data_IF_100267143421
#
_entry.id   IF_100267143421
#
_cell.length_a   1.000
_cell.length_b   1.000
_cell.length_c   1.000
_cell.angle_alpha   90.00
_cell.angle_beta   90.00
_cell.angle_gamma   90.00
#
_symmetry.space_group_name_H-M   'P 1'
#
loop_
_entity.id
_entity.type
_entity.pdbx_description
1 polymer ?
#
# COMPACT_ATOMS: atom_id res chain seq x y z
N UNK A 1 13.60 -39.36 -56.02
CA UNK A 1 12.27 -39.20 -55.71
C UNK A 1 11.59 -40.00 -54.60
N UNK A 2 11.48 -38.89 -53.97
CA UNK A 2 10.23 -37.58 -54.00
C UNK A 2 9.48 -37.05 -54.65
N UNK A 3 8.77 -36.55 -54.25
CA UNK A 3 8.20 -35.82 -53.32
C UNK A 3 6.24 -35.54 -53.35
N UNK A 4 5.76 -34.72 -52.38
CA UNK A 4 5.28 -34.06 -51.00
C UNK A 4 4.80 -34.46 -50.16
N UNK A 5 5.11 -34.08 -48.96
CA UNK A 5 4.30 -33.63 -48.00
C UNK A 5 2.58 -33.23 -48.05
N UNK A 6 1.89 -34.45 -46.80
CA UNK A 6 0.60 -33.93 -46.26
C UNK A 6 1.31 -33.75 -44.46
N UNK A 7 0.81 -32.72 -44.52
CA UNK A 7 0.77 -32.16 -42.74
C UNK A 7 0.88 -32.33 -41.50
N UNK A 8 2.29 -33.23 -40.95
CA UNK A 8 1.53 -33.70 -39.12
C UNK A 8 2.16 -32.24 -38.83
N UNK A 9 1.02 -31.73 -38.36
CA UNK A 9 0.88 -30.34 -37.26
C UNK A 9 0.82 -31.26 -35.67
N UNK A 10 1.97 -31.97 -35.52
CA UNK A 10 2.28 -32.32 -34.57
C UNK A 10 2.33 -31.19 -33.46
N UNK A 11 0.83 -31.47 -32.72
CA UNK A 11 1.06 -30.43 -31.35
C UNK A 11 2.06 -30.41 -30.17
N UNK A 12 3.24 -29.20 -30.79
CA UNK A 12 4.24 -29.16 -29.98
C UNK A 12 3.61 -28.51 -28.51
N UNK A 13 2.81 -29.09 -27.46
CA UNK A 13 2.67 -28.79 -26.05
C UNK A 13 3.96 -28.74 -26.08
N UNK A 14 4.53 -27.47 -25.36
CA UNK A 14 5.76 -27.17 -23.99
C UNK A 14 5.67 -28.59 -23.31
N UNK A 15 6.71 -29.27 -23.11
CA UNK A 15 7.23 -30.37 -22.11
C UNK A 15 7.26 -29.47 -20.92
N UNK A 16 6.17 -29.61 -19.89
CA UNK A 16 6.47 -28.55 -18.99
C UNK A 16 7.77 -29.31 -17.66
N UNK A 17 8.73 -28.48 -17.07
CA UNK A 17 9.43 -29.62 -16.40
C UNK A 17 8.76 -29.93 -15.40
N UNK A 18 9.29 -31.59 -15.37
CA UNK A 18 9.22 -32.81 -14.67
C UNK A 18 9.03 -32.78 -13.23
N UNK A 19 9.99 -31.57 -12.91
CA UNK A 19 10.47 -31.47 -11.71
C UNK A 19 10.94 -30.15 -11.43
N UNK A 20 10.74 -29.32 -10.42
CA UNK A 20 11.39 -27.94 -9.98
C UNK A 20 12.34 -27.91 -8.75
N UNK A 21 13.52 -27.59 -8.29
CA UNK A 21 13.85 -28.01 -7.34
C UNK A 21 14.68 -26.13 -6.92
N UNK A 22 14.24 -26.10 -5.35
CA UNK A 22 14.91 -24.82 -4.76
C UNK A 22 15.93 -25.57 -3.85
N UNK A 23 17.53 -24.76 -4.53
CA UNK A 23 18.33 -24.59 -3.66
C UNK A 23 19.14 -23.91 -2.93
N UNK A 24 20.07 -23.65 -2.20
CA UNK A 24 20.37 -22.62 -1.24
C UNK A 24 21.65 -21.83 -2.20
N UNK A 25 22.25 -20.93 -1.74
CA UNK A 25 23.56 -19.98 -2.24
C UNK A 25 24.51 -21.18 -2.52
N UNK A 26 25.01 -22.49 -2.16
CA UNK A 26 25.51 -23.31 -1.80
C UNK A 26 25.54 -24.52 -2.61
N UNK A 27 24.45 -24.01 -3.82
CA UNK A 27 23.70 -25.35 -4.56
C UNK A 27 23.25 -26.25 -3.67
N UNK A 28 22.90 -26.17 -2.32
CA UNK A 28 22.32 -27.60 -1.41
C UNK A 28 20.90 -27.86 -2.08
N UNK A 29 20.14 -28.86 -2.08
CA UNK A 29 18.75 -28.77 -2.95
C UNK A 29 17.80 -28.84 -1.31
N UNK A 30 17.13 -27.99 -1.34
CA UNK A 30 16.06 -27.36 -0.15
C UNK A 30 14.75 -28.11 -0.21
N UNK A 31 14.52 -28.40 -0.94
CA UNK A 31 13.07 -28.87 -1.69
C UNK A 31 12.87 -29.05 -3.28
N UNK A 32 12.37 -29.99 -3.18
CA UNK A 32 11.68 -30.62 -4.94
C UNK A 32 10.28 -30.67 -4.87
N UNK A 33 9.72 -30.01 -6.05
CA UNK A 33 8.78 -30.68 -6.15
C UNK A 33 8.40 -31.32 -7.87
N UNK A 34 7.63 -32.13 -8.27
CA UNK A 34 7.80 -32.87 -9.03
C UNK A 34 5.95 -32.85 -9.41
N UNK A 35 5.83 -32.37 -10.77
CA UNK A 35 4.65 -32.06 -11.94
C UNK A 35 3.81 -33.40 -12.47
N UNK A 36 2.57 -33.17 -11.70
CA UNK A 36 1.78 -34.25 -12.32
C UNK A 36 0.88 -33.85 -13.46
N UNK A 37 1.84 -34.92 -14.12
CA UNK A 37 1.37 -35.33 -15.88
C UNK A 37 0.12 -35.13 -16.22
N UNK A 38 -0.83 -35.46 -15.17
CA UNK A 38 -2.76 -35.74 -15.66
C UNK A 38 -3.43 -34.58 -15.66
N UNK A 39 -2.59 -33.63 -14.84
CA UNK A 39 -3.40 -32.35 -14.80
C UNK A 39 -2.71 -31.06 -14.91
N UNK A 40 -1.27 -30.93 -15.44
CA UNK A 40 -0.40 -30.09 -15.86
C UNK A 40 -0.53 -29.20 -14.63
N UNK A 41 0.24 -29.40 -13.43
CA UNK A 41 0.12 -29.13 -12.44
C UNK A 41 1.45 -29.15 -11.66
N UNK A 42 1.63 -28.37 -10.55
CA UNK A 42 3.13 -28.47 -9.38
C UNK A 42 2.44 -28.51 -8.30
N UNK A 43 1.95 -29.00 -7.47
CA UNK A 43 1.22 -28.95 -6.05
C UNK A 43 2.89 -28.47 -5.09
N UNK A 44 2.56 -27.74 -4.58
CA UNK A 44 3.50 -26.82 -4.18
C UNK A 44 2.85 -27.09 -2.13
N UNK A 45 3.29 -27.20 -1.54
CA UNK A 45 2.75 -27.43 -0.22
C UNK A 45 2.48 -26.18 0.93
N UNK A 46 1.08 -25.90 0.88
CA UNK A 46 0.69 -24.51 1.49
C UNK A 46 1.39 -24.50 2.82
N UNK A 47 2.36 -24.66 3.58
CA UNK A 47 2.93 -24.38 4.49
C UNK A 47 4.75 -23.26 3.76
N UNK A 48 4.40 -23.88 2.46
CA UNK A 48 5.32 -23.08 2.03
C UNK A 48 5.07 -22.03 1.15
N UNK A 49 3.59 -21.54 0.81
CA UNK A 49 2.78 -20.78 0.37
C UNK A 49 2.20 -19.78 1.57
N UNK A 50 2.11 -20.21 2.71
CA UNK A 50 1.98 -19.57 4.37
C UNK A 50 3.40 -18.97 4.34
N UNK A 51 3.95 -18.04 3.16
CA UNK A 51 4.65 -17.03 3.83
C UNK A 51 4.01 -15.79 5.20
N UNK A 52 4.39 -15.24 5.97
CA UNK A 52 3.75 -14.78 7.00
C UNK A 52 3.24 -13.26 6.77
N UNK A 53 2.22 -13.35 6.42
CA UNK A 53 1.11 -12.13 6.04
C UNK A 53 0.49 -11.79 4.80
N UNK A 54 -0.45 -12.24 4.08
CA UNK A 54 -1.54 -11.79 3.58
C UNK A 54 -3.17 -12.44 3.98
N UNK A 55 -3.77 -11.90 5.30
CA UNK A 55 -5.05 -12.09 5.32
C UNK A 55 -5.89 -11.15 4.09
N UNK A 56 -5.96 -11.01 3.22
CA UNK A 56 -6.44 -10.60 1.87
C UNK A 56 -8.32 -11.00 2.11
N UNK A 57 -9.09 -10.52 3.14
CA UNK A 57 -10.17 -10.65 3.90
C UNK A 57 -11.16 -9.97 3.22
N UNK A 58 -11.65 -9.89 1.89
CA UNK A 58 -12.68 -9.07 1.53
C UNK A 58 -14.03 -9.52 2.41
N UNK A 59 -14.11 -8.26 2.91
CA UNK A 59 -15.77 -7.95 3.47
C UNK A 59 -15.85 -6.50 3.22
N UNK A 60 -16.05 -5.59 2.64
CA UNK A 60 -16.59 -4.41 2.62
C UNK A 60 -17.68 -4.10 3.50
N UNK A 61 -17.23 -3.18 4.80
CA UNK A 61 -18.33 -3.16 5.82
C UNK A 61 -18.01 -1.38 5.97
N UNK A 62 -18.89 -0.67 6.25
CA UNK A 62 -18.51 1.00 6.58
C UNK A 62 -19.21 1.68 7.54
N UNK A 63 -18.56 2.07 8.58
CA UNK A 63 -18.85 3.07 9.30
C UNK A 63 -17.23 3.92 10.39
N UNK A 64 -17.10 5.28 10.22
CA UNK A 64 -16.51 6.21 11.01
C UNK A 64 -16.94 5.93 12.55
N UNK A 65 -17.14 4.57 13.04
CA UNK A 65 -17.17 4.39 14.34
C UNK A 65 -16.06 4.63 14.94
N UNK A 66 -16.01 5.41 16.39
CA UNK A 66 -14.14 5.12 17.04
C UNK A 66 -14.21 3.54 17.23
N UNK A 67 -13.23 3.32 17.40
CA UNK A 67 -12.96 1.74 17.60
C UNK A 67 -12.39 1.47 18.77
N UNK A 68 -13.37 0.65 19.65
CA UNK A 68 -13.29 0.45 21.01
C UNK A 68 -12.06 -0.38 21.22
N UNK A 69 -11.28 -1.16 20.41
CA UNK A 69 -10.33 -1.63 20.44
C UNK A 69 -9.20 -1.48 20.46
N UNK A 70 -8.93 -0.03 20.27
CA UNK A 70 -7.75 1.22 19.84
C UNK A 70 -7.32 1.54 21.56
N UNK A 71 -6.44 1.56 22.32
CA UNK A 71 -5.55 2.10 23.54
C UNK A 71 -5.14 3.63 23.39
N UNK A 72 -5.41 4.28 24.59
CA UNK A 72 -5.04 5.55 23.92
C UNK A 72 -3.78 5.90 23.95
N UNK A 73 -3.60 6.64 23.24
CA UNK A 73 -2.27 7.63 23.09
C UNK A 73 -0.67 7.14 23.26
N UNK A 74 -0.22 7.03 22.97
CA UNK A 74 1.30 6.63 22.77
C UNK A 74 1.74 4.94 22.31
N UNK A 75 1.17 4.23 22.01
CA UNK A 75 1.56 2.92 21.40
C UNK A 75 1.24 2.86 20.05
N UNK A 76 0.58 3.37 19.12
CA UNK A 76 0.09 3.36 17.87
C UNK A 76 0.85 3.61 16.64
N UNK A 77 1.26 2.81 16.14
CA UNK A 77 2.25 3.42 14.39
C UNK A 77 1.98 1.93 13.54
N UNK A 78 0.79 2.49 12.82
CA UNK A 78 0.45 1.45 11.42
C UNK A 78 1.59 1.34 10.36
N UNK A 79 1.67 0.44 9.67
CA UNK A 79 2.21 0.57 8.50
C UNK A 79 1.18 0.92 7.23
N UNK A 80 1.40 2.12 6.40
CA UNK A 80 0.20 1.85 5.15
C UNK A 80 -1.29 2.62 5.64
N UNK A 81 -1.43 3.01 6.37
CA UNK A 81 -2.65 4.08 6.58
C UNK A 81 -2.53 5.87 7.07
N UNK A 82 -2.59 6.06 5.77
CA UNK A 82 -3.08 7.57 5.59
C UNK A 82 -3.98 8.46 6.51
N UNK A 83 -5.01 7.63 6.70
CA UNK A 83 -5.92 8.24 7.85
C UNK A 83 -5.46 7.98 9.27
N UNK A 84 -4.49 7.73 9.67
CA UNK A 84 -4.60 7.32 11.03
C UNK A 84 -3.15 8.06 11.52
N UNK A 85 -2.01 8.36 10.58
CA UNK A 85 -0.79 8.82 10.66
C UNK A 85 0.09 7.80 10.50
N UNK A 86 0.98 7.53 9.29
CA UNK A 86 2.21 6.66 8.95
C UNK A 86 3.67 6.52 9.39
N UNK A 87 4.16 5.97 9.72
CA UNK A 87 5.57 6.10 9.67
C UNK A 87 6.06 5.82 8.14
N UNK A 88 6.15 7.01 7.54
CA UNK A 88 7.04 6.73 5.99
C UNK A 88 8.04 6.82 6.33
N UNK A 89 9.07 6.84 7.10
CA UNK A 89 10.46 6.16 6.57
C UNK A 89 11.00 5.39 8.22
N UNK A 90 11.69 4.35 7.78
CA UNK A 90 12.78 3.85 9.13
C UNK A 90 13.86 3.73 8.58
N UNK A 91 15.34 3.77 9.42
CA UNK A 91 16.19 3.73 9.31
C UNK A 91 17.26 2.30 10.47
N UNK A 92 18.05 1.48 9.79
CA UNK A 92 18.20 0.65 10.72
C UNK A 92 19.51 1.29 10.98
N UNK A 93 19.68 1.75 12.77
CA UNK A 93 20.34 2.56 13.99
C UNK A 93 21.67 1.43 14.50
N UNK A 94 21.34 0.26 15.14
CA UNK A 94 21.57 -0.89 15.44
C UNK A 94 21.29 -1.84 15.21
N UNK A 95 22.23 -3.37 15.21
CA UNK A 95 21.43 -4.87 14.99
C UNK A 95 22.64 -5.60 15.43
N UNK A 96 21.89 -6.75 16.71
CA UNK A 96 23.00 -7.35 17.41
C UNK A 96 22.09 -7.94 18.13
N UNK A 97 22.48 -8.60 19.20
CA UNK A 97 21.96 -9.53 20.03
C UNK A 97 21.90 -9.09 21.98
N UNK A 98 21.62 -8.09 22.41
CA UNK A 98 22.31 -7.43 23.83
C UNK A 98 22.44 -9.00 24.75
N UNK A 99 23.29 -8.60 25.69
CA UNK A 99 23.30 -9.61 27.09
C UNK A 99 22.86 -9.01 27.99
N UNK A 100 21.01 -9.76 28.74
CA UNK A 100 20.35 -9.28 29.27
C UNK A 100 20.64 -9.55 30.74
N UNK A 101 22.23 -10.48 30.91
CA UNK A 101 22.35 -10.06 32.39
C UNK A 101 23.67 -9.52 32.81
N UNK A 102 23.82 -7.78 31.63
CA UNK A 102 24.86 -7.03 31.58
C UNK A 102 24.04 -5.38 31.42
N UNK A 103 24.83 -4.08 31.73
CA UNK A 103 24.17 -2.99 31.31
C UNK A 103 25.41 -2.69 29.90
N UNK A 104 24.50 -2.89 28.77
CA UNK A 104 24.67 -2.96 27.49
C UNK A 104 24.90 -1.61 27.03
N UNK A 105 26.39 -1.13 26.63
CA UNK A 105 26.43 0.02 25.62
C UNK A 105 26.59 -0.21 24.22
N UNK A 106 25.33 0.83 23.38
CA UNK A 106 25.52 0.15 22.09
C UNK A 106 25.93 1.52 21.32
N UNK A 107 26.40 1.69 20.23
CA UNK A 107 26.47 2.86 19.44
C UNK A 107 25.93 2.54 18.60
N UNK A 108 25.17 3.82 17.69
CA UNK A 108 24.19 3.84 16.91
C UNK A 108 25.10 4.33 15.41
N UNK A 109 24.30 3.46 14.06
CA UNK A 109 25.37 3.70 12.69
C UNK A 109 25.60 4.79 12.28
N UNK A 110 25.23 5.50 12.40
CA UNK A 110 24.82 7.29 12.48
C UNK A 110 24.93 8.14 13.92
N UNK A 111 25.27 9.38 13.62
CA UNK A 111 25.47 10.20 14.93
C UNK A 111 23.77 11.01 15.61
N UNK A 112 23.19 10.40 16.35
CA UNK A 112 21.93 10.69 16.77
C UNK A 112 21.96 12.29 17.26
N UNK A 113 22.57 13.02 16.70
CA UNK A 113 22.87 13.85 17.79
C UNK A 113 23.11 14.36 19.13
N UNK A 114 22.66 15.32 19.61
CA UNK A 114 22.36 15.86 20.92
C UNK A 114 21.20 15.87 22.05
N UNK A 115 20.59 15.22 20.36
CA UNK A 115 19.02 14.46 21.49
C UNK A 115 18.52 13.54 20.42
N UNK A 116 17.79 12.57 20.95
CA UNK A 116 18.38 10.87 20.10
C UNK A 116 17.32 10.72 18.87
N UNK A 117 18.34 10.83 17.40
CA UNK A 117 17.39 11.03 16.03
C UNK A 117 16.47 12.09 16.33
N UNK A 118 16.79 13.75 16.81
CA UNK A 118 15.96 14.80 16.67
C UNK A 118 15.34 15.45 15.28
N UNK A 119 15.75 14.83 14.13
CA UNK A 119 15.26 15.18 12.90
C UNK A 119 14.06 13.89 12.65
N UNK A 120 13.76 12.89 13.51
CA UNK A 120 12.97 11.41 13.38
C UNK A 120 11.71 11.67 14.12
N UNK A 121 10.90 10.96 14.39
CA UNK A 121 9.82 11.10 15.12
C UNK A 121 10.24 10.29 16.78
N UNK A 122 11.07 9.25 16.33
CA UNK A 122 11.48 8.34 17.47
C UNK A 122 12.57 6.96 17.24
N UNK A 123 12.19 6.04 17.74
CA UNK A 123 13.29 4.78 17.46
C UNK A 123 11.87 3.41 17.61
N UNK A 124 12.30 2.74 17.30
CA UNK A 124 11.70 1.23 17.00
C UNK A 124 12.42 0.13 17.87
N UNK A 125 12.25 -0.88 18.93
CA UNK A 125 13.14 -1.43 19.24
C UNK A 125 12.19 -2.98 18.90
N UNK A 126 12.82 -3.61 18.35
CA UNK A 126 12.87 -5.03 17.97
C UNK A 126 14.15 -6.28 18.98
N UNK A 127 13.06 -7.67 19.58
CA UNK A 127 13.80 -8.43 20.00
C UNK A 127 13.00 -9.41 20.58
N UNK A 128 13.73 -10.17 21.42
CA UNK A 128 12.57 -11.17 22.21
C UNK A 128 12.82 -11.30 23.27
N UNK A 129 11.77 -12.58 23.73
CA UNK A 129 12.06 -12.60 24.97
C UNK A 129 12.69 -14.00 25.26
N UNK A 130 14.27 -13.59 26.38
CA UNK A 130 14.84 -15.56 26.76
C UNK A 130 13.77 -15.46 28.35
N UNK A 131 13.27 -16.81 28.24
CA UNK A 131 13.07 -17.60 29.08
C UNK A 131 14.30 -18.73 30.14
N UNK A 132 14.47 -17.82 31.67
CA UNK A 132 14.91 -19.40 32.05
C UNK A 132 14.54 -19.81 32.75
N UNK A 133 14.51 -21.36 32.58
CA UNK A 133 13.30 -21.85 33.71
C UNK A 133 13.95 -22.11 35.18
N UNK A 134 13.33 -22.12 35.75
CA UNK A 134 13.50 -22.15 37.59
C UNK A 134 12.95 -23.71 38.13
N UNK A 135 13.90 -24.15 38.98
CA UNK A 135 12.73 -25.48 39.77
C UNK A 135 13.89 -25.30 40.84
N UNK A 136 13.23 -25.37 42.33
CA UNK A 136 13.29 -25.24 43.77
C UNK A 136 13.84 -23.65 43.53
N UNK A 137 14.27 -22.39 42.96
CA UNK A 137 14.83 -21.23 43.39
C UNK A 137 16.15 -21.70 42.11
N UNK A 138 16.54 -23.10 41.46
CA UNK A 138 17.57 -23.30 40.96
C UNK A 138 17.43 -22.79 39.43
N UNK A 139 18.55 -22.07 38.62
CA UNK A 139 18.01 -21.46 37.46
C UNK A 139 18.53 -22.75 36.63
N UNK A 140 18.15 -23.03 35.74
CA UNK A 140 17.96 -23.67 34.53
C UNK A 140 18.64 -23.65 33.20
N UNK A 141 17.67 -24.34 32.32
CA UNK A 141 18.03 -23.90 30.84
C UNK A 141 17.61 -22.71 30.60
N UNK A 142 17.93 -21.75 29.16
CA UNK A 142 17.70 -20.78 28.72
C UNK A 142 17.51 -20.77 27.49
N UNK A 143 16.40 -20.50 26.98
CA UNK A 143 15.47 -20.71 25.37
C UNK A 143 14.71 -19.16 25.38
N UNK A 144 14.76 -18.94 24.24
CA UNK A 144 14.07 -17.65 23.24
C UNK A 144 12.68 -18.29 23.42
N UNK A 145 11.80 -17.56 23.26
CA UNK A 145 10.30 -17.44 23.51
C UNK A 145 9.61 -16.70 22.54
N UNK A 146 8.75 -16.99 21.42
CA UNK A 146 8.53 -16.01 20.11
C UNK A 146 7.57 -14.96 21.25
N UNK A 147 7.00 -13.72 20.85
CA UNK A 147 6.12 -12.69 21.55
C UNK A 147 4.77 -13.34 20.61
N UNK A 148 3.86 -13.01 21.26
CA UNK A 148 2.31 -12.61 20.96
C UNK A 148 1.71 -11.53 21.54
N UNK A 149 1.45 -10.18 20.51
CA UNK A 149 1.47 -9.00 21.10
C UNK A 149 -0.35 -9.40 21.16
N UNK A 150 -1.13 -8.93 21.76
CA UNK A 150 -2.41 -9.11 21.82
C UNK A 150 -2.93 -8.06 22.70
N UNK A 151 -3.67 -6.99 22.04
CA UNK A 151 -4.15 -5.89 23.20
C UNK A 151 -5.53 -7.00 23.92
N UNK A 152 -6.13 -7.17 23.80
CA UNK A 152 -6.82 -8.29 24.97
C UNK A 152 -6.36 -9.28 25.62
N UNK A 153 -4.92 -9.68 25.30
CA UNK A 153 -4.22 -10.39 26.73
C UNK A 153 -4.46 -11.59 26.36
N UNK A 154 -4.93 -12.50 25.51
CA UNK A 154 -5.53 -13.91 25.41
C UNK A 154 -4.36 -14.22 25.26
N UNK A 155 -4.09 -15.68 25.74
CA UNK A 155 -2.81 -16.40 25.87
C UNK A 155 -2.89 -17.64 24.46
N UNK A 156 -1.63 -17.38 23.86
CA UNK A 156 -1.44 -18.37 22.76
C UNK A 156 -0.34 -19.39 23.40
N UNK A 157 -0.76 -20.73 23.15
CA UNK A 157 0.30 -21.48 23.68
C UNK A 157 1.44 -21.75 23.18
N UNK A 158 2.75 -21.14 23.49
CA UNK A 158 3.92 -21.59 23.37
C UNK A 158 4.58 -20.24 22.82
N UNK A 159 3.85 -19.02 23.13
CA UNK A 159 3.86 -17.74 22.80
C UNK A 159 4.53 -16.70 24.44
N UNK A 160 4.97 -15.94 24.47
CA UNK A 160 5.01 -14.81 25.46
C UNK A 160 4.11 -13.51 25.16
N UNK A 161 2.82 -14.23 25.73
CA UNK A 161 1.64 -13.36 25.20
C UNK A 161 1.92 -12.02 26.18
N UNK A 162 1.95 -10.66 25.54
CA UNK A 162 1.73 -9.17 26.25
C UNK A 162 0.57 -8.30 25.69
N UNK A 163 0.55 -7.18 26.52
CA UNK A 163 -0.34 -6.10 25.52
C UNK A 163 0.53 -5.05 25.67
N UNK A 164 1.95 -4.95 25.92
CA UNK A 164 3.25 -3.92 25.47
C UNK A 164 3.21 -4.40 23.53
N UNK A 165 3.78 -3.35 22.78
CA UNK A 165 3.56 -2.94 21.48
C UNK A 165 4.82 -4.01 21.34
N UNK A 166 4.27 -4.83 20.03
CA UNK A 166 5.51 -5.28 19.27
C UNK A 166 5.49 -5.45 17.81
N UNK A 167 6.69 -4.79 17.66
CA UNK A 167 7.64 -3.98 17.66
C UNK A 167 7.67 -2.96 18.79
N UNK A 168 8.43 -2.25 19.90
CA UNK A 168 8.77 -1.37 20.69
C UNK A 168 8.48 0.07 20.04
N UNK A 169 7.81 0.94 20.12
CA UNK A 169 7.52 2.11 19.58
C UNK A 169 7.86 3.26 20.70
N UNK A 170 8.92 4.08 20.50
CA UNK A 170 9.66 5.06 21.73
C UNK A 170 9.71 6.75 20.94
N UNK A 171 9.16 7.82 21.05
CA UNK A 171 9.43 8.74 20.66
C UNK A 171 10.26 9.65 21.25
N UNK A 172 11.21 10.16 20.57
CA UNK A 172 12.39 11.07 21.16
C UNK A 172 12.24 11.87 21.74
N UNK A 173 11.13 12.15 21.69
CA UNK A 173 10.74 13.22 23.52
C UNK A 173 10.87 12.05 24.82
N UNK A 174 10.52 10.98 24.27
CA UNK A 174 9.98 10.19 26.16
C UNK A 174 11.49 9.37 26.12
N UNK A 175 12.96 9.68 25.70
CA UNK A 175 14.55 9.44 25.94
C UNK A 175 15.09 10.89 26.01
N UNK A 176 14.55 11.30 27.15
CA UNK A 176 15.39 12.89 27.34
C UNK A 176 16.97 12.07 27.99
N UNK A 177 17.90 13.02 27.54
CA UNK A 177 19.34 12.64 27.62
C UNK A 177 19.82 12.53 29.46
N UNK A 178 20.30 11.08 29.49
CA UNK A 178 20.90 11.36 30.72
C UNK A 178 20.13 10.32 31.82
N UNK A 179 18.58 10.26 31.16
CA UNK A 179 17.46 9.83 32.24
C UNK A 179 17.07 8.00 31.66
N UNK A 180 17.05 7.66 32.68
CA UNK A 180 16.79 5.66 32.60
C UNK A 180 15.04 5.94 32.26
N UNK A 181 15.13 5.09 31.22
CA UNK A 181 13.90 5.05 31.20
C UNK A 181 12.94 3.88 31.12
N UNK A 182 12.04 3.40 31.60
CA UNK A 182 11.23 1.77 32.17
C UNK A 182 10.65 1.49 31.15
N UNK A 183 10.48 0.30 30.17
CA UNK A 183 9.39 -0.11 29.65
C UNK A 183 9.20 -1.45 30.19
N UNK A 184 7.59 -1.60 30.40
CA UNK A 184 7.63 -2.69 30.79
C UNK A 184 6.72 -3.76 29.70
N UNK A 185 7.30 -5.28 29.95
CA UNK A 185 6.74 -5.68 28.60
C UNK A 185 5.21 -6.45 29.24
N UNK A 186 4.31 -5.71 29.90
CA UNK A 186 3.09 -6.06 30.35
C UNK A 186 2.64 -7.18 29.64
N UNK A 187 1.75 -8.29 30.36
CA UNK A 187 0.88 -9.01 30.13
C UNK A 187 0.79 -10.44 30.76
N UNK A 188 -0.01 -11.75 30.29
CA UNK A 188 0.04 -12.94 30.98
C UNK A 188 0.85 -13.72 30.39
N UNK A 189 2.37 -13.53 29.75
CA UNK A 189 3.65 -14.16 29.56
C UNK A 189 2.86 -15.48 28.59
N UNK A 190 3.73 -16.27 29.18
CA UNK A 190 3.26 -17.99 29.04
C UNK A 190 2.09 -18.45 29.57
N UNK A 191 1.59 -17.73 30.78
CA UNK A 191 0.58 -18.38 31.38
C UNK A 191 0.94 -19.53 32.15
N UNK A 192 1.77 -20.04 32.76
CA UNK A 192 2.52 -21.16 33.60
C UNK A 192 1.43 -21.53 34.85
N UNK A 193 0.57 -20.82 34.81
CA UNK A 193 -0.51 -21.02 36.16
C UNK A 193 0.54 -20.64 37.59
N UNK A 194 1.10 -19.71 37.89
CA UNK A 194 2.10 -19.65 38.83
C UNK A 194 1.41 -18.78 39.92
N UNK A 195 1.17 -18.50 40.75
CA UNK A 195 1.10 -17.83 42.04
C UNK A 195 1.63 -16.56 42.24
N UNK A 196 2.97 -16.11 41.58
CA UNK A 196 3.40 -14.81 41.94
C UNK A 196 4.02 -14.22 40.06
N UNK A 197 3.78 -13.18 39.89
CA UNK A 197 3.75 -13.28 38.37
C UNK A 197 4.34 -11.71 38.13
N UNK A 198 5.26 -11.20 37.52
CA UNK A 198 5.65 -10.02 37.29
C UNK A 198 6.16 -10.09 35.83
N UNK A 199 5.78 -8.66 35.28
CA UNK A 199 6.23 -8.57 33.80
C UNK A 199 8.28 -8.36 33.64
N UNK A 200 8.71 -8.87 33.11
CA UNK A 200 9.93 -8.01 32.88
C UNK A 200 10.22 -7.00 32.17
N UNK A 201 11.25 -6.02 32.35
CA UNK A 201 11.45 -4.49 32.29
C UNK A 201 12.62 -4.26 31.61
N UNK A 202 12.60 -3.56 30.07
CA UNK A 202 13.65 -3.14 29.39
C UNK A 202 13.91 -1.86 30.01
N UNK A 203 14.84 -1.12 30.21
CA UNK A 203 15.24 -0.06 30.70
C UNK A 203 16.55 0.78 29.97
N UNK A 204 16.07 2.06 29.02
CA UNK A 204 16.71 2.95 28.01
C UNK A 204 17.17 3.70 28.53
N UNK A 205 18.50 4.58 28.48
CA UNK A 205 19.60 5.85 28.88
C UNK A 205 20.00 5.77 27.75
N UNK A 206 19.44 7.24 27.10
CA UNK A 206 20.39 8.16 25.88
C UNK A 206 21.39 8.88 26.41
N UNK A 207 22.81 8.67 26.26
CA UNK A 207 23.56 8.93 27.09
C UNK A 207 24.59 10.53 26.26
N UNK A 208 25.09 11.17 27.09
CA UNK A 208 25.38 12.64 26.30
C UNK A 208 26.66 12.08 25.62
N UNK A 209 27.70 10.52 25.85
CA UNK A 209 27.92 10.97 24.75
C UNK A 209 28.09 10.10 23.48
N UNK A 210 26.60 10.48 23.51
CA UNK A 210 25.62 10.05 21.89
C UNK A 210 25.43 8.05 21.61
N UNK A 211 26.10 7.38 23.02
CA UNK A 211 25.26 6.06 22.69
C UNK A 211 24.19 5.92 23.66
N UNK A 212 23.77 4.47 23.60
CA UNK A 212 22.39 4.32 24.21
C UNK A 212 23.11 3.01 25.14
N UNK A 213 22.46 3.10 26.30
CA UNK A 213 22.87 2.47 27.82
C UNK A 213 21.11 1.50 27.90
N UNK A 214 21.57 -0.18 27.47
CA UNK A 214 20.29 -1.15 27.92
C UNK A 214 20.62 -1.53 29.05
N UNK A 215 19.57 -1.69 29.67
CA UNK A 215 19.40 -2.50 31.00
C UNK A 215 18.45 -3.17 30.92
N UNK A 216 18.49 -4.55 31.84
CA UNK A 216 17.30 -5.71 31.69
C UNK A 216 16.91 -5.68 33.38
N UNK A 217 15.77 -6.14 33.34
CA UNK A 217 15.08 -6.46 34.97
C UNK A 217 14.28 -7.59 34.85
N UNK A 218 14.65 -8.76 35.35
CA UNK A 218 13.68 -10.03 35.17
C UNK A 218 12.88 -9.82 35.74
N UNK A 219 11.49 -10.17 34.93
CA UNK A 219 10.26 -10.66 35.04
C UNK A 219 10.06 -12.20 35.49
N UNK A 220 8.74 -12.80 35.85
CA UNK A 220 8.70 -14.07 36.28
C UNK A 220 7.60 -14.54 36.35
N UNK A 221 7.11 -15.85 36.46
CA UNK A 221 5.89 -16.44 36.38
C UNK A 221 6.26 -17.80 37.32
N UNK A 222 5.70 -17.74 38.18
CA UNK A 222 6.66 -19.11 39.35
C UNK A 222 5.28 -19.14 40.37
N UNK A 223 6.01 -20.11 41.10
CA UNK A 223 4.21 -20.86 42.35
C UNK A 223 4.52 -20.47 43.54
N UNK A 224 5.09 -19.77 43.39
CA UNK A 224 5.69 -18.82 44.85
C UNK A 224 5.96 -19.16 46.18
N UNK A 225 6.57 -20.62 45.88
CA UNK A 225 7.44 -21.03 47.01
C UNK A 225 8.55 -20.47 47.54
N UNK A 226 8.35 -20.13 49.08
CA UNK A 226 9.22 -19.51 49.91
C UNK A 226 10.50 -20.12 49.98
N UNK A 227 10.60 -21.95 49.78
CA UNK A 227 11.90 -22.79 50.49
C UNK A 227 12.59 -22.78 48.44
N UNK A 228 12.02 -21.95 47.93
CA UNK A 228 12.46 -22.13 46.45
C UNK A 228 11.37 -21.91 45.04
N UNK A 229 11.69 -21.36 44.62
CA UNK A 229 10.13 -21.07 43.50
C UNK A 229 10.50 -22.20 42.52
N UNK A 230 8.92 -22.77 41.70
CA UNK A 230 9.27 -23.39 40.39
C UNK A 230 8.81 -22.41 39.39
N UNK A 231 9.14 -22.46 38.08
CA UNK A 231 8.54 -21.64 37.08
C UNK A 231 9.50 -20.87 35.91
N UNK A 232 9.71 -20.04 35.37
CA UNK A 232 10.41 -19.41 35.05
C UNK A 232 10.28 -17.89 35.15
N UNK A 233 11.82 -17.38 34.37
CA UNK A 233 12.50 -15.94 34.67
C UNK A 233 11.95 -15.23 33.09
N UNK A 234 11.80 -14.60 32.76
CA UNK A 234 11.55 -13.58 31.54
C UNK A 234 12.40 -12.36 31.73
N UNK A 235 13.31 -12.36 30.55
CA UNK A 235 13.85 -10.81 30.25
C UNK A 235 13.41 -10.63 28.32
N UNK A 236 13.83 -9.23 28.52
CA UNK A 236 13.54 -8.74 26.88
C UNK A 236 15.13 -8.52 26.46
N UNK A 237 15.73 -8.92 25.13
CA UNK A 237 16.70 -8.94 24.64
C UNK A 237 16.28 -8.18 23.52
N UNK A 238 17.14 -7.30 23.01
CA UNK A 238 17.33 -6.18 22.25
C UNK A 238 18.06 -6.67 21.01
N UNK A 239 17.58 -7.01 19.75
CA UNK A 239 18.06 -7.39 18.49
C UNK A 239 18.66 -6.80 17.51
N UNK A 240 17.44 -5.42 17.34
CA UNK A 240 17.50 -4.22 16.64
C UNK A 240 17.14 -3.02 17.06
N UNK A 241 17.69 -1.50 16.55
CA UNK A 241 16.94 -0.63 16.77
C UNK A 241 17.03 0.31 15.51
N UNK A 242 15.97 0.65 15.49
CA UNK A 242 15.53 1.65 13.86
C UNK A 242 15.39 2.40 14.06
N UNK A 243 15.42 3.63 13.51
CA UNK A 243 14.46 5.43 13.49
C UNK A 243 13.11 5.19 13.10
N UNK A 244 12.40 5.91 13.30
CA UNK A 244 10.99 6.41 12.40
C UNK A 244 10.47 7.74 12.37
N UNK A 245 9.80 7.66 11.31
CA UNK A 245 9.62 9.40 11.09
C UNK A 245 7.60 8.89 10.73
N UNK A 246 7.18 9.94 11.31
CA UNK A 246 5.31 10.77 11.09
C UNK A 246 5.43 11.23 10.20
N UNK A 247 4.19 10.59 9.24
CA UNK A 247 3.43 11.89 8.73
C UNK A 247 1.86 12.29 9.42
N UNK A 248 1.21 13.51 9.60
CA UNK A 248 0.28 13.56 10.49
C UNK A 248 -0.96 13.06 9.89
N UNK A 249 -1.83 12.43 10.52
CA UNK A 249 -3.24 11.99 9.97
C UNK A 249 -3.99 12.98 8.84
N UNK A 250 -4.04 12.50 7.67
CA UNK A 250 -4.89 13.80 6.79
C UNK A 250 -6.28 13.14 6.85
N UNK A 251 -7.63 13.69 7.03
CA UNK A 251 -8.89 13.38 6.75
C UNK A 251 -8.55 13.33 5.48
N UNK A 252 -9.48 11.99 4.86
CA UNK A 252 -9.63 11.71 3.90
C UNK A 252 -10.63 12.16 3.15
N UNK A 253 -10.92 12.78 2.12
CA UNK A 253 -12.39 12.80 1.64
C UNK A 253 -13.05 11.42 1.51
N UNK A 254 -14.31 11.37 1.55
CA UNK A 254 -14.93 9.99 1.68
C UNK A 254 -14.94 9.94 -0.24
N UNK A 255 -15.18 8.56 -0.44
CA UNK A 255 -14.93 8.13 -2.12
C UNK A 255 -16.55 8.39 -2.50
N UNK A 256 -16.55 8.91 -4.34
CA UNK A 256 -17.52 9.50 -4.61
C UNK A 256 -17.78 11.12 -4.27
N UNK A 257 -17.23 11.78 -3.54
CA UNK A 257 -17.03 12.92 -3.45
C UNK A 257 -16.87 13.81 -4.65
N UNK A 258 -17.60 14.76 -4.85
CA UNK A 258 -17.59 15.63 -6.14
C UNK A 258 -16.58 17.00 -6.14
N UNK A 259 -15.59 16.53 -6.57
CA UNK A 259 -14.19 17.39 -6.47
C UNK A 259 -14.79 18.50 -7.84
N UNK A 260 -15.73 18.35 -8.57
CA UNK A 260 -15.85 19.22 -10.02
C UNK A 260 -16.83 18.67 -10.60
N UNK A 261 -18.33 19.89 -11.06
CA UNK A 261 -19.26 19.46 -11.79
C UNK A 261 -19.40 20.32 -12.89
N UNK A 262 -19.28 20.06 -14.16
CA UNK A 262 -19.87 21.18 -14.70
C UNK A 262 -19.09 20.69 -16.49
N UNK A 263 -18.99 21.38 -17.11
CA UNK A 263 -18.32 20.85 -18.87
C UNK A 263 -16.98 21.92 -19.17
N UNK A 264 -15.67 21.19 -18.81
CA UNK A 264 -14.86 22.32 -18.62
C UNK A 264 -13.74 21.64 -19.20
N UNK A 265 -12.73 21.41 -19.81
CA UNK A 265 -11.30 21.72 -20.50
C UNK A 265 -10.10 22.51 -20.86
N UNK A 266 -9.04 22.32 -20.58
CA UNK A 266 -7.99 22.51 -20.15
C UNK A 266 -7.82 22.82 -18.41
N UNK A 267 -7.93 24.06 -17.73
CA UNK A 267 -7.45 24.02 -16.51
C UNK A 267 -8.92 23.68 -15.43
N UNK A 268 -8.60 22.86 -14.93
CA UNK A 268 -9.79 22.14 -14.19
C UNK A 268 -9.47 22.66 -12.78
N UNK A 269 -10.03 23.38 -11.93
CA UNK A 269 -9.95 23.54 -10.30
C UNK A 269 -10.85 22.18 -9.53
N UNK A 270 -10.30 21.98 -8.65
CA UNK A 270 -10.94 20.58 -7.87
C UNK A 270 -10.59 21.12 -6.56
N UNK A 271 -12.13 21.02 -5.95
CA UNK A 271 -12.91 21.75 -4.71
C UNK A 271 -12.73 20.57 -4.04
N UNK A 272 -11.88 20.89 -2.96
CA UNK A 272 -11.75 19.56 -1.38
C UNK A 272 -10.50 19.52 -1.26
N UNK A 273 -9.55 18.86 -2.16
CA UNK A 273 -8.19 18.40 -2.59
C UNK A 273 -7.47 19.35 -1.42
N UNK A 274 -6.11 19.01 -0.90
CA UNK A 274 -5.12 19.36 -0.62
C UNK A 274 -4.32 19.93 -1.61
N UNK A 275 -3.44 21.05 -1.56
CA UNK A 275 -3.16 21.36 -2.46
C UNK A 275 -1.49 19.90 -2.86
N UNK A 276 -1.90 19.00 -2.35
CA UNK A 276 -0.88 17.94 -2.91
C UNK A 276 -1.79 17.00 -2.86
N UNK A 277 -2.79 17.18 -2.81
CA UNK A 277 -3.72 15.69 -3.33
C UNK A 277 -3.80 14.39 -1.74
N UNK A 278 -3.05 15.21 -1.22
CA UNK A 278 -2.75 13.92 0.62
C UNK A 278 -4.47 13.72 0.93
N UNK A 279 -5.63 14.06 0.82
CA UNK A 279 -6.41 13.82 1.04
C UNK A 279 -7.64 13.43 -0.02
N UNK A 280 -7.30 12.66 -1.09
CA UNK A 280 -7.97 12.13 -2.56
C UNK A 280 -7.69 10.88 -1.74
N UNK A 281 -8.25 9.36 -1.64
CA UNK A 281 -7.72 8.60 -1.03
C UNK A 281 -7.25 7.42 -1.74
N UNK A 282 -7.77 6.69 -2.68
CA UNK A 282 -6.76 6.14 -3.60
C UNK A 282 -6.66 6.98 -5.09
N UNK A 283 -6.95 7.54 -5.36
CA UNK A 283 -6.84 8.97 -6.50
C UNK A 283 -8.06 9.46 -6.65
N UNK A 284 -8.26 9.93 -8.19
CA UNK A 284 -9.59 11.27 -8.77
C UNK A 284 -10.12 9.88 -9.64
N UNK A 285 -11.09 9.70 -10.08
CA UNK A 285 -11.78 9.27 -11.24
C UNK A 285 -12.52 10.61 -11.86
N UNK A 286 -12.19 10.54 -12.89
CA UNK A 286 -12.76 11.76 -14.10
C UNK A 286 -13.96 10.99 -15.13
N UNK A 287 -14.72 11.28 -14.85
CA UNK A 287 -16.14 11.64 -16.15
C UNK A 287 -15.89 12.62 -17.01
N UNK A 288 -16.17 12.08 -17.85
CA UNK A 288 -16.54 12.95 -19.57
C UNK A 288 -17.72 12.80 -19.53
N UNK A 289 -18.56 14.21 -20.28
CA UNK A 289 -19.60 14.94 -20.61
C UNK A 289 -20.44 13.20 -21.77
N UNK A 290 -21.59 13.15 -21.98
CA UNK A 290 -21.99 12.30 -22.46
C UNK A 290 -21.81 12.73 -24.15
N UNK A 291 -21.89 13.67 -24.56
CA UNK A 291 -21.45 14.04 -25.96
C UNK A 291 -19.72 14.85 -26.00
N UNK A 292 -18.76 14.39 -27.18
CA UNK A 292 -17.51 15.07 -27.62
C UNK A 292 -18.52 15.96 -28.60
N UNK A 293 -17.68 17.38 -28.97
CA UNK A 293 -18.28 17.72 -29.88
C UNK A 293 -17.71 18.48 -31.15
N UNK A 294 -17.88 18.79 -31.99
CA UNK A 294 -17.22 19.65 -33.18
C UNK A 294 -17.73 20.70 -33.59
N UNK A 295 -17.00 21.85 -34.02
CA UNK A 295 -18.01 23.51 -34.18
C UNK A 295 -17.65 23.56 -35.58
N UNK A 296 -18.43 24.10 -36.53
CA UNK A 296 -18.03 25.10 -37.65
C UNK A 296 -17.07 24.17 -38.44
N UNK A 297 -17.25 23.11 -38.81
CA UNK A 297 -16.74 21.95 -39.81
C UNK A 297 -16.63 22.36 -41.52
N UNK A 298 -16.16 23.35 -42.02
CA UNK A 298 -16.60 24.09 -43.34
C UNK A 298 -15.98 22.38 -44.34
N UNK A 299 -16.91 21.54 -44.51
CA UNK A 299 -16.93 20.58 -45.61
C UNK A 299 -16.30 19.49 -45.51
N UNK A 300 -17.02 18.44 -46.38
CA UNK A 300 -16.01 17.14 -46.81
C UNK A 300 -16.09 15.76 -45.87
N UNK A 301 -15.85 16.20 -44.69
CA UNK A 301 -15.91 15.02 -43.75
C UNK A 301 -17.30 13.87 -44.02
N UNK A 302 -18.68 14.67 -44.31
CA UNK A 302 -19.63 14.31 -44.45
C UNK A 302 -20.13 14.28 -45.56
N UNK A 303 -19.89 14.83 -46.93
CA UNK A 303 -20.66 15.32 -48.23
C UNK A 303 -22.01 16.50 -48.05
N UNK A 304 -22.10 17.46 -48.92
CA UNK A 304 -23.17 18.45 -49.52
C UNK A 304 -24.04 18.88 -48.62
N UNK A 305 -23.65 19.15 -47.15
CA UNK A 305 -24.44 20.06 -46.45
C UNK A 305 -23.35 21.63 -46.65
N UNK A 306 -23.81 22.16 -47.48
CA UNK A 306 -23.36 23.89 -47.47
C UNK A 306 -23.63 24.79 -46.19
N UNK A 307 -23.97 24.13 -45.44
CA UNK A 307 -24.30 24.56 -44.05
C UNK A 307 -22.83 24.24 -42.76
N UNK A 308 -22.33 25.18 -41.79
CA UNK A 308 -21.52 25.40 -40.83
C UNK A 308 -22.55 24.69 -40.09
N UNK A 309 -22.54 23.65 -39.31
CA UNK A 309 -23.11 23.09 -38.50
C UNK A 309 -21.95 22.67 -37.02
N UNK A 310 -22.84 22.07 -36.19
CA UNK A 310 -22.28 21.79 -34.83
C UNK A 310 -22.45 19.63 -34.94
N UNK A 311 -21.56 19.32 -34.72
CA UNK A 311 -21.55 17.80 -34.98
C UNK A 311 -21.27 17.40 -33.45
N UNK A 312 -21.76 16.42 -33.15
CA UNK A 312 -21.54 15.27 -31.42
C UNK A 312 -21.78 14.25 -32.05
N UNK A 313 -20.32 13.38 -30.90
CA UNK A 313 -20.25 12.11 -30.75
C UNK A 313 -20.35 11.42 -29.62
N UNK A 314 -21.23 10.65 -29.67
CA UNK A 314 -21.53 9.76 -28.02
C UNK A 314 -20.06 8.95 -27.12
N UNK A 315 -19.99 9.59 -25.94
CA UNK A 315 -18.90 9.25 -25.55
C UNK A 315 -18.69 7.66 -25.08
N UNK A 316 -19.66 7.21 -24.78
CA UNK A 316 -19.83 5.83 -24.97
C UNK A 316 -19.24 5.52 -25.87
N UNK A 317 -19.31 5.04 -27.24
CA UNK A 317 -19.65 4.74 -28.55
C UNK A 317 -17.64 4.55 -28.97
N UNK A 318 -16.87 5.08 -27.86
CA UNK A 318 -15.88 5.85 -28.30
C UNK A 318 -15.26 5.10 -26.80
N UNK A 319 -15.83 4.45 -26.23
CA UNK A 319 -15.29 3.46 -24.93
C UNK A 319 -14.47 4.32 -23.55
N UNK A 320 -14.88 5.55 -23.68
CA UNK A 320 -13.80 6.29 -23.13
C UNK A 320 -15.04 7.37 -22.16
N UNK A 321 -16.03 6.72 -20.98
CA UNK A 321 -16.65 6.65 -20.12
C UNK A 321 -16.24 7.83 -19.21
N UNK A 322 -15.26 6.98 -17.89
CA UNK A 322 -14.37 7.39 -16.95
C UNK A 322 -12.97 7.11 -17.29
N UNK A 323 -12.35 7.43 -16.69
CA UNK A 323 -10.23 6.94 -16.09
C UNK A 323 -10.07 7.26 -14.40
N UNK A 324 -9.68 6.72 -14.00
CA UNK A 324 -8.94 6.31 -12.74
C UNK A 324 -7.35 6.90 -13.03
N UNK A 325 -7.01 8.04 -12.32
CA UNK A 325 -5.85 8.62 -11.48
C UNK A 325 -5.15 8.17 -10.58
N UNK A 326 -4.43 6.88 -10.12
CA UNK A 326 -4.09 6.60 -8.87
C UNK A 326 -3.26 8.09 -8.30
N UNK A 327 -3.65 8.09 -6.74
CA UNK A 327 -2.82 8.81 -5.77
C UNK A 327 -1.14 9.22 -5.94
N UNK A 328 -0.99 8.04 -6.57
CA UNK A 328 1.20 8.15 -6.57
C UNK A 328 0.58 8.82 -7.85
N UNK A 329 0.32 8.72 -8.95
CA UNK A 329 0.00 9.76 -10.51
C UNK A 329 0.03 11.38 -9.91
N UNK A 330 -0.76 11.58 -8.42
CA UNK A 330 -1.07 13.33 -8.28
C UNK A 330 0.02 13.73 -7.77
N UNK A 331 1.07 14.12 -8.15
CA UNK A 331 2.49 14.69 -7.71
C UNK A 331 2.15 15.79 -8.94
N UNK A 332 2.73 16.89 -8.75
CA UNK A 332 2.28 18.17 -9.10
C UNK A 332 3.29 18.04 -9.99
N UNK A 333 3.37 18.65 -11.43
CA UNK A 333 4.16 18.94 -12.32
C UNK A 333 4.20 17.43 -13.16
N UNK A 334 3.49 16.51 -12.73
CA UNK A 334 3.36 15.15 -13.36
C UNK A 334 2.32 15.19 -14.27
N UNK A 335 2.91 14.41 -15.93
CA UNK A 335 2.36 14.40 -16.85
C UNK A 335 2.25 12.89 -17.06
N UNK A 336 0.43 12.29 -16.99
CA UNK A 336 0.02 11.14 -17.28
C UNK A 336 -0.51 11.18 -18.48
N UNK A 337 -0.22 10.29 -19.08
CA UNK A 337 -0.18 10.04 -21.00
C UNK A 337 -1.64 8.88 -20.83
N UNK A 338 -2.47 9.51 -21.00
CA UNK A 338 -4.00 9.01 -21.25
C UNK A 338 -4.07 7.66 -21.71
N UNK A 339 -2.94 7.55 -23.07
CA UNK A 339 -3.72 6.33 -24.44
C UNK A 339 -3.70 5.04 -23.79
N UNK A 340 -3.26 4.82 -22.54
CA UNK A 340 -3.22 3.32 -21.99
C UNK A 340 -4.60 3.22 -21.28
N UNK A 341 -5.10 3.82 -20.84
CA UNK A 341 -6.29 4.09 -20.27
C UNK A 341 -7.49 4.17 -21.20
N UNK A 342 -7.22 4.09 -22.68
CA UNK A 342 -8.67 4.38 -23.42
C UNK A 342 -8.61 3.24 -24.65
N UNK A 343 -9.87 2.74 -25.21
CA UNK A 343 -9.95 2.05 -26.02
C UNK A 343 -10.58 2.53 -27.14
N UNK A 344 -10.31 2.56 -28.21
CA UNK A 344 -11.29 3.18 -29.18
C UNK A 344 -11.72 1.90 -30.24
N UNK A 345 -12.70 2.00 -30.91
CA UNK A 345 -13.19 0.99 -32.07
C UNK A 345 -12.45 1.77 -33.27
N UNK A 346 -12.38 0.88 -34.34
CA UNK A 346 -11.93 0.89 -35.43
C UNK A 346 -12.69 1.70 -36.67
N UNK A 347 -14.18 1.49 -35.99
CA UNK A 347 -15.25 2.46 -36.78
C UNK A 347 -16.37 2.96 -35.69
N UNK A 348 -16.50 4.02 -36.50
CA UNK A 348 -17.91 4.85 -34.82
C UNK A 348 -18.66 5.22 -36.23
N UNK A 349 -19.86 4.71 -35.99
CA UNK A 349 -20.95 4.24 -37.51
C UNK A 349 -21.84 5.49 -37.17
N UNK A 350 -21.99 5.87 -35.65
CA UNK A 350 -23.53 7.20 -35.31
C UNK A 350 -22.42 8.52 -34.96
N UNK A 351 -23.41 9.49 -35.56
CA UNK A 351 -23.09 10.98 -35.15
C UNK A 351 -24.33 11.34 -35.59
N UNK A 352 -24.25 13.38 -34.35
CA UNK A 352 -25.43 13.52 -34.28
C UNK A 352 -25.17 15.17 -34.87
N UNK A 353 -25.88 15.49 -35.95
CA UNK A 353 -25.82 17.08 -36.39
C UNK A 353 -26.77 18.04 -36.47
N UNK A 354 -26.14 19.19 -35.87
CA UNK A 354 -27.19 20.60 -35.10
C UNK A 354 -28.64 20.68 -36.60
N UNK A 355 -29.37 20.46 -36.43
CA UNK A 355 -30.09 20.98 -37.91
C UNK A 355 -30.57 22.32 -37.54
N UNK A 356 -29.83 23.33 -37.15
CA UNK A 356 -30.16 24.40 -37.22
C UNK A 356 -31.39 25.48 -36.57
N UNK A 357 -31.89 24.72 -35.46
CA UNK A 357 -33.14 25.09 -35.28
C UNK A 357 -34.12 24.18 -34.55
N UNK A 358 -34.33 22.94 -35.63
CA UNK A 358 -34.22 21.78 -35.00
C UNK A 358 -34.17 20.16 -34.59
N UNK A 359 -33.13 21.21 -34.02
CA UNK A 359 -32.11 19.98 -32.74
C UNK A 359 -31.67 18.74 -33.37
N UNK A 360 -31.10 18.26 -32.37
CA UNK A 360 -30.10 17.27 -33.19
C UNK A 360 -30.62 16.08 -33.74
N UNK A 361 -29.86 15.78 -35.03
CA UNK A 361 -30.61 14.72 -36.06
C UNK A 361 -29.31 13.55 -35.89
N UNK A 362 -29.97 12.48 -36.11
CA UNK A 362 -28.82 11.44 -36.17
C UNK A 362 -28.32 11.03 -37.45
N UNK A 363 -27.42 11.26 -38.03
CA UNK A 363 -26.15 10.48 -38.82
C UNK A 363 -25.57 9.38 -39.05
N UNK A 364 -25.94 8.74 -39.81
CA UNK A 364 -24.38 7.40 -40.01
C UNK A 364 -23.77 7.69 -41.35
N UNK A 365 -21.89 7.65 -41.00
CA UNK A 365 -21.47 7.83 -41.70
C UNK A 365 -19.97 6.65 -41.43
N UNK A 366 -19.35 6.49 -42.08
CA UNK A 366 -18.54 5.29 -42.04
C UNK A 366 -17.08 6.17 -41.70
N UNK A 367 -17.44 6.82 -40.18
CA UNK A 367 -15.58 7.42 -40.08
C UNK A 367 -14.86 6.29 -39.24
N UNK A 368 -13.94 6.79 -39.20
CA UNK A 368 -12.74 6.14 -38.60
C UNK A 368 -11.84 7.02 -37.02
N UNK A 369 -11.63 6.12 -35.90
CA UNK A 369 -10.65 7.09 -35.35
C UNK A 369 -9.12 6.81 -35.93
N UNK A 370 -9.35 8.06 -35.88
CA UNK A 370 -7.58 8.42 -36.64
C UNK A 370 -6.03 8.53 -35.33
N UNK A 371 -6.90 9.44 -34.15
CA UNK A 371 -5.64 9.82 -33.65
C UNK A 371 -6.29 10.60 -31.97
N UNK A 372 -5.33 11.10 -31.15
CA UNK A 372 -5.53 11.64 -30.04
C UNK A 372 -4.82 13.02 -30.43
N UNK A 373 -5.63 14.29 -30.19
CA UNK A 373 -4.58 15.80 -29.89
C UNK A 373 -4.86 15.75 -28.40
N UNK A 374 -3.35 15.91 -28.11
CA UNK A 374 -3.75 16.27 -26.59
C UNK A 374 -4.26 15.29 -25.69
N UNK A 375 -2.86 14.45 -25.48
CA UNK A 375 -3.47 12.73 -24.39
C UNK A 375 -2.95 12.97 -23.08
N UNK A 376 -2.44 14.29 -22.45
CA UNK A 376 -1.95 14.39 -21.02
C UNK A 376 -2.78 14.90 -20.43
N UNK A 377 -2.86 14.45 -19.14
CA UNK A 377 -3.12 15.19 -17.84
C UNK A 377 -1.96 15.39 -17.37
N UNK A 378 -2.12 16.84 -17.00
CA UNK A 378 -0.88 17.76 -15.85
C UNK A 378 -1.71 17.89 -15.00
N UNK A 379 -0.94 17.82 -13.83
CA UNK A 379 -1.69 18.21 -12.36
C UNK A 379 -0.71 19.24 -12.24
N UNK A 380 -1.33 20.46 -11.84
CA UNK A 380 -1.00 21.31 -11.19
C UNK A 380 -0.95 21.75 -9.79
N UNK A 381 -0.50 22.78 -9.61
CA UNK A 381 -0.33 23.35 -7.78
C UNK A 381 -2.18 23.78 -7.73
N UNK A 382 -2.01 24.65 -6.08
CA UNK A 382 -3.73 24.96 -6.13
C UNK A 382 -5.01 23.99 -6.58
N UNK A 383 -5.06 22.13 -6.26
CA UNK A 383 -5.38 21.51 -6.52
C UNK A 383 -6.09 21.47 -8.18
N UNK A 384 -5.14 21.75 -9.19
CA UNK A 384 -5.94 22.26 -10.24
C UNK A 384 -5.41 21.16 -11.24
N UNK A 385 -6.04 20.11 -12.01
CA UNK A 385 -5.48 19.27 -13.02
C UNK A 385 -5.94 20.26 -14.33
N UNK A 386 -4.85 19.88 -15.73
CA UNK A 386 -5.19 20.26 -17.13
C UNK A 386 -5.47 19.30 -17.62
N UNK A 387 -6.49 19.31 -18.33
CA UNK A 387 -7.12 18.26 -19.17
C UNK A 387 -7.91 18.89 -20.68
N UNK A 388 -7.14 19.10 -21.82
CA UNK A 388 -7.49 19.72 -22.94
C UNK A 388 -7.65 18.44 -23.83
N UNK A 389 -8.76 17.34 -23.92
CA UNK A 389 -8.65 15.89 -24.86
C UNK A 389 -9.66 15.91 -25.88
N UNK A 390 -8.49 16.00 -26.99
CA UNK A 390 -9.57 15.93 -28.00
C UNK A 390 -9.13 14.75 -28.79
N UNK A 391 -10.26 14.61 -29.87
CA UNK A 391 -10.31 13.20 -30.59
C UNK A 391 -10.51 13.11 -32.25
N UNK A 392 -9.16 13.10 -32.56
CA UNK A 392 -9.16 13.04 -34.31
C UNK A 392 -10.25 11.90 -35.10
N UNK A 393 -11.31 12.20 -35.49
CA UNK A 393 -11.99 11.30 -36.24
C UNK A 393 -11.68 11.54 -37.40
N UNK A 394 -11.37 10.49 -38.34
CA UNK A 394 -11.57 11.17 -40.20
C UNK A 394 -12.49 9.91 -40.60
N UNK A 395 -12.41 10.40 -42.38
CA UNK A 395 -13.36 9.50 -43.11
C UNK A 395 -12.40 8.11 -43.43
N UNK A 396 -13.04 7.49 -43.81
CA UNK A 396 -12.55 6.30 -43.86
C UNK A 396 -11.43 5.68 -44.40
N UNK A 397 -11.35 7.08 -45.68
CA UNK A 397 -10.19 7.27 -46.67
C UNK A 397 -8.92 7.97 -46.31
N UNK A 398 -9.37 8.29 -44.94
CA UNK A 398 -8.29 9.49 -44.11
C UNK A 398 -7.91 10.70 -44.51
N UNK A 399 -9.03 11.33 -45.42
CA UNK A 399 -8.53 12.57 -46.28
C UNK A 399 -9.08 13.53 -45.54
N UNK A 400 -10.35 13.59 -44.88
CA UNK A 400 -10.52 15.00 -43.73
C UNK A 400 -10.45 14.26 -42.69
N UNK A 401 -10.05 15.07 -41.61
CA UNK A 401 -9.55 14.67 -39.93
C UNK A 401 -10.77 15.73 -39.65
N UNK A 402 -11.08 15.56 -38.16
CA UNK A 402 -11.73 16.53 -37.02
C UNK A 402 -11.38 16.28 -35.98
N UNK A 403 -11.34 17.62 -35.27
CA UNK A 403 -11.06 17.52 -33.53
C UNK A 403 -12.38 17.33 -33.22
N UNK A 404 -13.26 16.26 -32.28
CA UNK A 404 -13.53 16.63 -31.31
C UNK A 404 -13.44 16.65 -29.98
N UNK A 405 -13.98 17.52 -29.01
CA UNK A 405 -13.32 18.05 -28.23
C UNK A 405 -14.27 17.32 -26.85
N UNK A 406 -13.26 16.51 -25.84
CA UNK A 406 -14.28 16.16 -24.62
C UNK A 406 -14.31 17.28 -23.64
N UNK A 407 -15.37 17.39 -23.14
CA UNK A 407 -15.05 18.10 -21.79
C UNK A 407 -15.53 17.14 -20.45
N UNK A 408 -14.97 17.30 -19.07
CA UNK A 408 -14.83 16.41 -18.19
C UNK A 408 -16.29 16.87 -17.61
N UNK A 409 -17.21 16.54 -17.45
CA UNK A 409 -18.50 16.51 -16.79
C UNK A 409 -18.23 16.56 -15.33
N UNK A 410 -17.41 15.48 -14.81
CA UNK A 410 -17.29 15.01 -13.23
C UNK A 410 -15.83 14.73 -12.74
N UNK A 411 -15.22 15.63 -11.63
CA UNK A 411 -14.17 14.87 -11.14
C UNK A 411 -14.48 14.36 -9.34
N UNK A 412 -14.62 12.96 -9.05
CA UNK A 412 -14.55 12.30 -8.06
C UNK A 412 -13.58 11.70 -7.24
N UNK A 413 -13.44 11.48 -5.78
CA UNK A 413 -12.59 10.41 -5.39
C UNK A 413 -12.90 9.48 -5.60
N UNK A 414 -12.03 8.17 -5.41
CA UNK A 414 -12.43 7.00 -5.50
C UNK A 414 -11.96 5.71 -4.31
N UNK A 415 -12.39 4.99 -4.30
CA UNK A 415 -11.82 3.92 -3.26
C UNK A 415 -11.84 2.50 -4.11
N UNK A 416 -10.87 1.73 -4.26
CA UNK A 416 -11.02 0.70 -5.08
C UNK A 416 -11.28 -0.89 -3.75
#
# INVERSE_FOLDING_TARGET
MENQDLDLIGKTVGNMPYKIGIVDQNGNLKNQFVAKASTNRIDIPEQMLSGSGSTGGSTGGNTGGADSNHPSAGADYYAGSLADGEITQRKLEWSGTDDPTKSNKITFADDPGTKLFGQFDGITILGHIQKTVMTKGVLGAVTSVPINYDPKNVVKAGYFTTTAPYPLYIKTASLPVGQKVPIQITGTGEHLSGKNVKAPILSLTFNVDKTMTIEHTAGYDNDGDAAGATGANYQYVVDRIATFSKQNAFAQLPPSVNLFSGSASGDITLTGPSNYFENVMDGIEITFGQYATANNIVNDLFHNLNKLGNYRLNVSDIGIRTIRIGKEDLIIGNKINLLSKLKFPSTINNFEVDGGGYGWNKWSANVKFDSIDNNLLIVKENSVINLGFNIIVSKTDGTVKTPFKLNVSKVTTYKD
#
